data_IF_665267295791
#
_entry.id   IF_665267295791
#
_cell.length_a   1.000
_cell.length_b   1.000
_cell.length_c   1.000
_cell.angle_alpha   90.00
_cell.angle_beta   90.00
_cell.angle_gamma   90.00
#
_symmetry.space_group_name_H-M   'P 1'
#
loop_
_entity.id
_entity.type
_entity.pdbx_description
1 polymer ?
#
# COMPACT_ATOMS: atom_id res chain seq x y z
N UNK A 1 -2.12 11.53 -9.10
CA UNK A 1 -2.23 12.43 -8.27
C UNK A 1 -3.27 12.93 -6.94
N UNK A 2 -4.34 13.34 -6.94
CA UNK A 2 -5.45 12.75 -5.91
C UNK A 2 -5.75 12.26 -5.49
N UNK A 3 -5.42 10.93 -6.12
CA UNK A 3 -6.12 9.45 -6.14
C UNK A 3 -5.23 8.72 -5.77
N UNK A 4 -4.22 8.82 -5.75
CA UNK A 4 -2.53 8.25 -5.50
C UNK A 4 -2.48 8.92 -4.00
N UNK A 5 -2.53 10.07 -3.58
CA UNK A 5 -2.14 10.95 -2.52
C UNK A 5 -3.15 9.99 -1.23
N UNK A 6 -4.59 9.97 -1.57
CA UNK A 6 -5.74 9.20 -0.78
C UNK A 6 -5.39 8.06 -0.55
N UNK A 7 -4.71 6.95 -1.96
CA UNK A 7 -4.67 5.81 -1.31
C UNK A 7 -3.34 5.48 -0.59
N UNK A 8 -2.11 6.53 -0.72
CA UNK A 8 -1.24 6.34 -0.16
C UNK A 8 -1.45 6.51 1.67
N UNK A 9 -2.06 7.85 1.86
CA UNK A 9 -2.82 8.03 3.10
C UNK A 9 -3.45 7.08 4.10
N UNK A 10 -4.10 5.94 3.37
CA UNK A 10 -5.20 4.74 3.37
C UNK A 10 -3.99 3.79 3.86
N UNK A 11 -3.62 3.72 2.82
CA UNK A 11 -2.18 2.25 3.47
C UNK A 11 -1.18 2.80 4.21
N UNK A 12 -0.85 4.15 4.79
CA UNK A 12 -0.03 4.43 5.76
C UNK A 12 -0.90 4.20 7.22
N UNK A 13 -1.87 4.80 7.36
CA UNK A 13 -2.62 3.97 8.28
C UNK A 13 -2.92 2.68 8.58
N UNK A 14 -2.87 1.91 7.75
CA UNK A 14 -2.70 0.58 7.87
C UNK A 14 -1.65 -0.14 8.00
N UNK A 15 -0.64 0.13 7.75
CA UNK A 15 0.90 -0.09 7.77
C UNK A 15 1.21 0.28 9.39
N UNK A 16 0.38 1.06 10.08
CA UNK A 16 0.55 1.54 11.66
C UNK A 16 0.23 1.07 12.21
N UNK A 17 -0.71 -0.09 11.93
CA UNK A 17 -1.34 -0.42 13.06
C UNK A 17 -1.34 -2.68 13.12
N UNK A 18 -2.02 -3.33 13.98
CA UNK A 18 -1.59 -4.49 13.63
C UNK A 18 -2.30 -5.28 12.25
N UNK A 19 -3.40 -4.69 11.79
CA UNK A 19 -3.54 -4.60 10.24
C UNK A 19 -2.91 -5.20 9.13
N UNK A 20 -1.58 -4.31 9.43
CA UNK A 20 -0.13 -5.09 8.65
C UNK A 20 -0.08 -6.58 8.21
N UNK A 21 -0.62 -7.19 9.43
CA UNK A 21 -0.46 -8.91 9.45
C UNK A 21 -1.64 -9.33 9.15
N UNK A 22 -2.70 -8.92 8.45
CA UNK A 22 -3.92 -9.45 7.90
C UNK A 22 -3.73 -9.44 6.62
N UNK A 23 -3.76 -10.80 5.88
CA UNK A 23 -3.72 -11.08 4.61
C UNK A 23 -4.44 -10.81 3.38
N UNK A 24 -5.66 -10.46 4.43
CA UNK A 24 -7.30 -9.89 3.64
C UNK A 24 -6.55 -8.66 3.23
N UNK A 25 -5.78 -7.91 3.38
CA UNK A 25 -4.97 -6.26 3.08
C UNK A 25 -4.18 -6.48 1.75
N UNK A 26 -3.68 -7.71 1.63
CA UNK A 26 -3.20 -8.14 0.29
C UNK A 26 -3.52 -7.67 -0.78
N UNK A 27 -5.18 -7.37 -1.02
CA UNK A 27 -5.78 -7.51 -2.51
C UNK A 27 -5.48 -5.81 -2.39
N UNK A 28 -5.99 -4.91 -1.17
CA UNK A 28 -5.73 -3.82 -1.34
C UNK A 28 -4.25 -3.14 -1.69
N UNK A 29 -3.54 -3.48 -0.85
CA UNK A 29 -1.46 -3.34 -1.19
C UNK A 29 -1.49 -3.98 -2.65
N UNK A 30 -1.50 -4.81 -3.16
CA UNK A 30 -1.61 -5.15 -4.63
C UNK A 30 -2.12 -4.26 -5.91
N UNK A 31 -3.15 -3.52 -5.72
CA UNK A 31 -3.79 -2.38 -6.01
C UNK A 31 -2.86 -1.48 -5.79
N UNK A 32 -2.34 -0.73 -4.63
CA UNK A 32 -1.80 0.14 -4.38
C UNK A 32 -0.01 0.03 -5.07
N UNK A 33 0.30 -1.18 -5.50
CA UNK A 33 1.65 -1.31 -6.00
C UNK A 33 1.51 -1.21 -7.35
N UNK A 34 0.02 -1.66 -8.18
CA UNK A 34 -0.24 -1.42 -9.19
C UNK A 34 -0.03 0.00 -9.72
N UNK A 35 -0.84 0.91 -9.01
CA UNK A 35 -1.06 2.03 -9.15
C UNK A 35 0.55 2.93 -8.85
N UNK A 36 1.26 2.32 -8.15
CA UNK A 36 2.94 3.04 -8.22
C UNK A 36 3.44 3.12 -9.19
N UNK A 37 3.19 1.65 -9.94
CA UNK A 37 3.76 1.49 -11.87
C UNK A 37 3.32 1.93 -12.51
N UNK A 38 2.10 2.83 -12.01
CA UNK A 38 1.17 3.46 -13.21
C UNK A 38 1.26 4.80 -13.20
N UNK A 39 1.67 5.35 -12.15
CA UNK A 39 1.92 6.85 -11.84
C UNK A 39 3.22 6.97 -11.77
N UNK A 40 4.57 6.20 -11.97
CA UNK A 40 5.68 6.49 -11.01
C UNK A 40 5.95 6.89 -9.65
N UNK A 41 5.28 6.62 -8.87
CA UNK A 41 5.38 6.60 -7.81
C UNK A 41 6.10 5.42 -7.15
N UNK A 42 6.36 5.57 -5.76
CA UNK A 42 7.03 5.09 -5.02
C UNK A 42 7.19 5.00 -3.11
N UNK A 43 6.89 3.32 -3.07
CA UNK A 43 6.45 3.92 -1.18
C UNK A 43 6.93 2.26 -0.76
N UNK A 44 8.45 2.56 -0.48
CA UNK A 44 9.06 1.26 0.42
C UNK A 44 8.34 0.68 1.88
N UNK A 45 7.54 0.90 1.99
CA UNK A 45 6.89 0.71 3.13
C UNK A 45 5.53 -0.18 3.23
N UNK A 46 5.22 0.26 2.01
CA UNK A 46 4.02 -0.97 1.26
C UNK A 46 4.52 -1.93 1.01
N UNK A 47 5.82 -1.54 0.30
CA UNK A 47 6.11 -2.62 -1.09
C UNK A 47 6.64 -4.15 0.22
N UNK A 48 7.83 -3.24 1.20
CA UNK A 48 7.73 -4.63 1.77
C UNK A 48 7.10 -5.15 2.97
N UNK A 49 5.96 -4.16 2.99
CA UNK A 49 4.52 -5.23 3.89
C UNK A 49 4.40 -5.99 2.98
N UNK A 50 4.25 -5.59 1.23
CA UNK A 50 3.60 -7.27 0.57
C UNK A 50 4.83 -7.93 0.15
N UNK A 51 5.74 -8.11 0.46
CA UNK A 51 6.61 -9.33 0.71
C UNK A 51 6.55 -9.52 2.01
N UNK A 52 6.32 -9.39 3.18
CA UNK A 52 5.97 -9.91 4.20
C UNK A 52 4.88 -11.15 4.72
N UNK A 53 3.97 -10.72 3.94
CA UNK A 53 2.56 -10.71 3.93
C UNK A 53 2.55 -12.63 3.21
#
# INVERSE_FOLDING_TARGET
MALFEQMQANVGKLLRGIDRYNPENLATLGRYVEMQAKENAYDLEANLAVLKL
#
